data_IF_711659452888
#
_entry.id   IF_711659452888
#
_cell.length_a   1.000
_cell.length_b   1.000
_cell.length_c   1.000
_cell.angle_alpha   90.00
_cell.angle_beta   90.00
_cell.angle_gamma   90.00
#
_symmetry.space_group_name_H-M   'P 1'
#
loop_
_entity.id
_entity.type
_entity.pdbx_description
1 polymer ?
#
# COMPACT_ATOMS: atom_id res chain seq x y z
N UNK A 1 -8.44 10.77 -24.60
CA UNK A 1 -6.67 9.89 -24.67
C UNK A 1 -7.08 9.26 -23.56
N UNK A 2 -7.43 8.03 -23.50
CA UNK A 2 -7.25 6.87 -22.98
C UNK A 2 -6.83 6.20 -23.71
N UNK A 3 -5.01 6.12 -24.07
CA UNK A 3 -4.25 5.12 -24.22
C UNK A 3 -3.99 4.10 -23.39
N UNK A 4 -4.19 2.70 -23.19
CA UNK A 4 -3.86 1.22 -23.56
C UNK A 4 -2.84 1.35 -22.33
N UNK A 5 -3.99 1.05 -20.92
CA UNK A 5 -3.34 0.34 -19.76
C UNK A 5 -3.33 -1.13 -20.26
N UNK A 6 -4.19 -1.50 -20.94
CA UNK A 6 -4.10 -3.06 -21.80
C UNK A 6 -2.87 -3.38 -22.11
N UNK A 7 -1.88 -2.98 -22.42
CA UNK A 7 -0.50 -3.46 -23.49
C UNK A 7 -0.01 -3.45 -22.46
N UNK A 8 0.00 -3.64 -21.17
CA UNK A 8 1.38 -4.44 -20.30
C UNK A 8 1.19 -5.52 -19.79
N UNK A 9 0.23 -6.09 -19.56
CA UNK A 9 -0.18 -7.59 -19.91
C UNK A 9 -0.16 -8.23 -20.81
N UNK A 10 0.91 -8.94 -21.60
CA UNK A 10 0.67 -9.76 -22.37
C UNK A 10 -0.04 -10.96 -21.74
N UNK A 11 -0.75 -11.19 -22.11
CA UNK A 11 -1.43 -12.70 -21.32
C UNK A 11 -0.44 -14.31 -21.67
N UNK A 12 0.15 -14.08 -23.12
CA UNK A 12 0.87 -14.64 -23.71
C UNK A 12 2.72 -15.25 -23.14
N UNK A 13 2.69 -14.30 -22.54
CA UNK A 13 3.99 -14.80 -21.58
C UNK A 13 3.98 -15.70 -20.22
N UNK A 14 2.53 -15.21 -19.46
CA UNK A 14 2.39 -16.03 -18.28
C UNK A 14 2.20 -17.62 -18.52
N UNK A 15 2.23 -18.17 -19.59
CA UNK A 15 1.72 -19.50 -20.11
C UNK A 15 3.43 -20.45 -20.56
N UNK A 16 4.18 -19.86 -20.31
CA UNK A 16 5.68 -20.38 -20.35
C UNK A 16 6.48 -20.46 -19.02
N UNK A 17 6.20 -20.36 -18.06
CA UNK A 17 7.13 -20.97 -16.93
C UNK A 17 7.02 -22.13 -16.46
N UNK A 18 7.94 -22.68 -17.57
CA UNK A 18 7.69 -24.84 -17.53
C UNK A 18 7.63 -25.08 -16.21
N UNK A 19 6.46 -25.81 -15.92
CA UNK A 19 6.32 -26.95 -15.17
C UNK A 19 7.32 -27.06 -14.51
N UNK A 20 8.29 -27.35 -14.81
CA UNK A 20 9.71 -28.33 -14.70
C UNK A 20 10.28 -28.32 -13.22
N UNK A 21 10.42 -27.24 -12.12
CA UNK A 21 11.19 -27.25 -10.79
C UNK A 21 10.66 -27.50 -9.56
N UNK A 22 9.12 -28.23 -9.48
CA UNK A 22 8.36 -28.06 -8.57
C UNK A 22 9.06 -28.86 -7.37
N UNK A 23 9.92 -28.60 -6.83
CA UNK A 23 10.63 -29.88 -5.66
C UNK A 23 11.84 -28.35 -5.40
N UNK A 24 12.21 -28.05 -5.50
CA UNK A 24 12.80 -26.91 -4.24
C UNK A 24 12.16 -27.01 -3.21
N UNK A 25 12.24 -27.78 -1.77
CA UNK A 25 11.31 -27.91 -0.52
C UNK A 25 11.99 -26.24 0.23
N UNK A 26 12.92 -25.36 -0.41
CA UNK A 26 13.39 -24.39 0.51
C UNK A 26 13.28 -23.08 0.18
N UNK A 27 11.88 -22.63 -0.60
CA UNK A 27 11.61 -21.50 -0.85
C UNK A 27 10.89 -20.77 0.40
N UNK A 28 11.18 -19.62 0.55
CA UNK A 28 10.83 -18.94 2.01
C UNK A 28 10.00 -17.92 1.21
N UNK A 29 8.61 -17.57 1.59
CA UNK A 29 7.81 -16.12 1.09
C UNK A 29 7.57 -15.43 2.41
N UNK A 30 8.33 -14.19 2.13
CA UNK A 30 8.07 -12.90 3.65
C UNK A 30 7.36 -12.07 2.44
N UNK A 31 6.55 -12.07 3.08
CA UNK A 31 5.64 -10.82 3.40
C UNK A 31 5.28 -9.71 4.36
N UNK A 32 5.87 -8.48 4.01
CA UNK A 32 5.53 -7.23 4.48
C UNK A 32 4.64 -6.35 3.71
N UNK A 33 3.59 -6.17 5.29
CA UNK A 33 2.19 -5.15 5.31
C UNK A 33 2.18 -3.65 5.42
N UNK A 34 2.76 -2.87 5.60
CA UNK A 34 2.90 -1.24 5.73
C UNK A 34 1.17 -0.78 6.27
N UNK A 35 0.60 -1.26 7.77
CA UNK A 35 -0.46 -0.68 8.07
C UNK A 35 -0.92 0.49 7.91
N UNK A 36 -1.75 0.99 7.38
CA UNK A 36 -2.39 2.32 7.16
C UNK A 36 -1.48 3.50 6.75
N UNK A 37 -0.35 2.95 6.01
CA UNK A 37 0.73 3.51 4.90
C UNK A 37 0.24 4.76 4.32
N UNK A 38 -0.98 5.04 3.78
CA UNK A 38 -0.78 6.60 3.59
C UNK A 38 -0.97 7.45 4.45
N UNK A 39 -1.64 6.92 5.55
CA UNK A 39 -1.59 8.08 6.52
C UNK A 39 -0.74 7.80 8.03
N UNK A 40 0.08 6.87 7.46
CA UNK A 40 1.62 6.96 7.94
C UNK A 40 2.63 8.43 7.32
N UNK A 41 2.44 8.03 6.31
CA UNK A 41 3.20 8.77 5.27
C UNK A 41 2.98 10.77 5.42
N UNK A 42 1.58 11.03 5.65
CA UNK A 42 1.07 12.01 6.23
C UNK A 42 1.58 12.38 7.27
N UNK A 43 1.59 11.61 8.42
CA UNK A 43 1.91 11.87 9.97
C UNK A 43 3.34 12.08 9.96
N UNK A 44 4.13 11.62 8.92
CA UNK A 44 5.57 11.79 8.94
C UNK A 44 6.11 13.55 8.37
N UNK A 45 5.00 13.66 7.20
CA UNK A 45 4.88 14.68 6.74
C UNK A 45 4.34 15.64 7.34
N UNK A 46 3.74 15.88 8.25
CA UNK A 46 2.96 17.02 9.50
C UNK A 46 2.76 16.30 10.49
N UNK A 47 3.78 16.23 11.31
CA UNK A 47 3.58 15.81 12.95
C UNK A 47 2.73 16.22 13.54
N UNK A 48 2.27 17.11 13.59
CA UNK A 48 0.82 17.94 14.35
C UNK A 48 -0.47 16.54 14.27
N UNK A 49 -0.04 15.77 12.97
CA UNK A 49 -1.56 14.88 13.05
C UNK A 49 -0.86 13.50 14.02
N UNK A 50 -0.18 12.97 14.36
CA UNK A 50 0.28 11.95 14.56
C UNK A 50 -0.67 11.92 16.19
N UNK A 51 -1.46 12.90 17.18
CA UNK A 51 -2.12 12.67 17.66
C UNK A 51 -3.27 13.35 17.58
N UNK A 52 -4.07 12.57 16.32
CA UNK A 52 -4.89 13.45 15.82
C UNK A 52 -5.89 12.02 15.23
N UNK A 53 -7.28 11.84 15.38
CA UNK A 53 -7.42 10.94 14.19
C UNK A 53 -7.49 11.80 12.57
N UNK A 54 -6.81 10.52 11.91
CA UNK A 54 -6.55 10.89 10.54
C UNK A 54 -7.10 9.96 9.21
N UNK A 55 -7.99 10.97 8.76
CA UNK A 55 -8.42 10.16 7.42
C UNK A 55 -7.83 10.09 6.59
N UNK A 56 -7.72 9.43 5.01
CA UNK A 56 -6.93 9.60 3.81
C UNK A 56 -8.50 9.95 2.91
N UNK A 57 -8.44 10.65 2.72
CA UNK A 57 -9.85 11.13 1.84
C UNK A 57 -9.20 10.78 0.40
N UNK A 58 -9.83 9.85 -0.46
CA UNK A 58 -9.93 10.02 -2.15
C UNK A 58 -11.75 10.48 -2.55
N UNK A 59 -12.13 10.76 -3.55
CA UNK A 59 -13.22 11.29 -4.08
C UNK A 59 -13.87 11.36 -2.45
N UNK A 60 -15.08 10.75 -2.28
CA UNK A 60 -16.11 10.86 -1.41
C UNK A 60 -16.18 9.51 -0.36
N UNK A 61 -14.67 9.25 -0.31
CA UNK A 61 -14.68 8.20 0.93
C UNK A 61 -13.06 8.01 1.61
N UNK A 62 -13.39 7.56 2.54
CA UNK A 62 -12.14 7.71 3.66
C UNK A 62 -11.29 6.26 3.20
N UNK A 63 -10.17 6.25 2.52
CA UNK A 63 -9.29 4.65 2.01
C UNK A 63 -8.64 4.16 3.09
N UNK A 64 -8.16 4.77 3.38
CA UNK A 64 -7.59 3.84 4.94
C UNK A 64 -7.48 5.57 5.88
N UNK A 65 -7.20 5.38 7.30
CA UNK A 65 -6.79 5.80 8.52
C UNK A 65 -6.24 5.10 9.68
N UNK A 66 -5.38 6.26 10.37
CA UNK A 66 -4.66 5.85 11.28
C UNK A 66 -5.34 4.91 13.06
N UNK A 67 -4.72 5.08 13.61
CA UNK A 67 -5.51 3.93 14.54
C UNK A 67 -6.22 4.52 15.54
N UNK A 68 -6.12 5.64 15.45
CA UNK A 68 -6.43 6.60 16.86
C UNK A 68 -8.45 7.11 16.39
N UNK A 69 -8.32 6.81 14.49
CA UNK A 69 -9.70 7.07 13.76
C UNK A 69 -9.74 6.11 13.77
N UNK A 70 -9.77 4.51 13.29
CA UNK A 70 -9.98 3.45 13.53
C UNK A 70 -10.97 2.97 14.93
N UNK A 71 -10.36 3.30 16.08
CA UNK A 71 -10.88 3.15 17.71
C UNK A 71 -12.01 4.07 17.54
N UNK A 72 -12.87 4.98 17.02
CA UNK A 72 -13.30 6.28 16.90
C UNK A 72 -14.51 5.18 15.73
N UNK A 73 -13.96 4.00 15.44
CA UNK A 73 -15.30 3.77 14.58
C UNK A 73 -15.11 3.71 13.09
N UNK A 74 -13.66 4.36 12.31
CA UNK A 74 -13.67 5.04 11.44
C UNK A 74 -12.81 3.73 10.68
N UNK A 75 -13.33 2.99 9.34
CA UNK A 75 -13.05 1.75 9.01
C UNK A 75 -12.44 2.36 7.70
N UNK A 76 -11.40 1.04 6.56
CA UNK A 76 -11.64 1.27 5.49
C UNK A 76 -12.63 1.14 4.79
N UNK A 77 -12.42 2.69 3.69
CA UNK A 77 -13.21 2.53 2.75
C UNK A 77 -14.49 3.08 2.64
N UNK A 78 -15.04 3.60 4.00
CA UNK A 78 -15.86 4.31 4.80
C UNK A 78 -16.26 5.84 4.14
N UNK A 79 -17.57 5.76 3.78
CA UNK A 79 -18.03 7.14 3.14
C UNK A 79 -17.37 8.31 3.92
N UNK A 80 -17.20 9.36 3.67
CA UNK A 80 -16.82 10.61 4.33
C UNK A 80 -18.03 11.10 5.24
N UNK A 81 -19.71 11.18 4.61
CA UNK A 81 -20.72 11.36 5.88
C UNK A 81 -20.82 10.52 7.40
N UNK A 82 -20.36 9.22 6.52
CA UNK A 82 -20.28 8.22 7.90
C UNK A 82 -19.52 8.30 8.84
N UNK A 83 -18.15 8.21 8.07
CA UNK A 83 -16.34 8.10 8.87
C UNK A 83 -16.68 9.90 9.58
N UNK A 84 -17.23 10.81 9.79
CA UNK A 84 -17.81 12.01 10.31
C UNK A 84 -18.43 11.78 11.92
N UNK A 85 -20.06 11.04 11.00
CA UNK A 85 -20.35 10.56 12.17
C UNK A 85 -20.02 10.00 13.24
N UNK A 86 -19.14 9.20 13.08
CA UNK A 86 -18.30 8.30 14.09
C UNK A 86 -17.33 8.75 14.77
N UNK A 87 -16.72 9.66 13.89
CA UNK A 87 -15.79 10.37 14.56
C UNK A 87 -15.83 12.70 14.08
N UNK A 88 -16.39 12.79 14.67
CA UNK A 88 -16.68 14.09 14.24
C UNK A 88 -15.53 14.98 14.17
N UNK A 89 -14.68 14.64 14.83
CA UNK A 89 -12.72 15.21 15.15
C UNK A 89 -12.22 14.90 13.79
N UNK A 90 -12.77 13.75 12.84
CA UNK A 90 -11.54 13.19 12.15
C UNK A 90 -11.08 14.37 11.19
N UNK A 91 -9.48 14.06 11.22
CA UNK A 91 -8.89 15.31 9.96
C UNK A 91 -8.92 14.45 8.60
N UNK A 92 -9.22 14.96 7.81
CA UNK A 92 -9.65 14.76 6.21
C UNK A 92 -8.40 15.27 5.52
N UNK A 93 -7.25 14.05 5.04
CA UNK A 93 -6.50 14.85 4.37
C UNK A 93 -5.78 14.34 2.54
N UNK A 94 -6.27 14.98 2.01
CA UNK A 94 -6.27 14.73 0.65
C UNK A 94 -5.17 13.47 0.28
N UNK A 95 -5.91 12.32 -0.41
CA UNK A 95 -4.74 11.32 -0.76
C UNK A 95 -4.75 11.16 -2.20
N UNK A 96 -5.40 12.32 -2.96
CA UNK A 96 -5.41 11.74 -5.10
C UNK A 96 -4.51 11.80 -5.71
N UNK A 97 -3.51 12.48 -4.47
CA UNK A 97 -1.61 12.89 -5.66
C UNK A 97 -0.90 12.02 -5.19
N UNK A 98 -0.50 10.61 -5.87
CA UNK A 98 -0.11 9.49 -5.04
C UNK A 98 1.29 9.42 -5.24
N UNK A 99 2.00 10.82 -6.00
CA UNK A 99 3.69 10.72 -6.54
C UNK A 99 4.67 10.75 -4.38
N UNK A 100 4.00 11.26 -3.65
CA UNK A 100 4.82 10.98 -2.51
C UNK A 100 4.51 10.07 -1.66
N UNK A 101 3.77 8.73 -2.30
CA UNK A 101 3.26 7.68 -1.25
C UNK A 101 4.25 6.72 -2.35
N UNK A 102 4.19 6.76 -3.74
CA UNK A 102 5.05 6.13 -4.51
C UNK A 102 6.71 6.08 -4.10
N UNK A 103 6.36 7.41 -4.00
CA UNK A 103 7.96 7.74 -3.59
C UNK A 103 8.67 6.68 -1.93
N UNK A 104 7.56 7.33 -0.99
CA UNK A 104 7.76 6.25 0.10
C UNK A 104 7.88 4.97 0.07
N UNK A 105 6.44 4.58 -0.73
CA UNK A 105 7.21 2.98 -0.65
C UNK A 105 8.32 2.54 -1.59
N UNK A 106 8.99 2.70 -3.06
CA UNK A 106 10.52 2.47 -3.50
C UNK A 106 11.47 2.87 -1.94
N UNK A 107 11.39 3.98 -1.36
CA UNK A 107 12.56 4.22 -0.64
C UNK A 107 12.32 2.83 0.75
N UNK A 108 10.97 2.23 1.20
CA UNK A 108 10.86 0.87 1.76
C UNK A 108 11.50 -0.32 0.95
N UNK A 109 11.13 -0.42 -0.40
CA UNK A 109 11.66 -1.09 -0.79
C UNK A 109 13.13 -1.57 -0.97
N UNK A 110 13.72 -0.42 -1.13
CA UNK A 110 15.31 -0.34 -1.12
C UNK A 110 15.74 -0.88 -0.05
N UNK A 111 15.37 -0.20 0.64
CA UNK A 111 15.57 -0.43 1.95
C UNK A 111 16.12 -2.05 2.36
N UNK A 112 14.26 -2.71 1.96
CA UNK A 112 14.46 -4.07 2.56
C UNK A 112 14.90 -4.95 1.59
N UNK A 113 15.51 -4.05 0.22
CA UNK A 113 16.25 -4.95 -0.61
C UNK A 113 17.73 -5.02 -0.26
N UNK A 114 17.73 -3.76 0.20
CA UNK A 114 19.25 -3.86 0.69
C UNK A 114 20.15 -4.23 1.58
N UNK A 115 18.79 -4.72 2.79
CA UNK A 115 19.47 -5.57 3.85
C UNK A 115 18.99 -7.16 3.83
N UNK A 116 18.27 -7.57 2.50
CA UNK A 116 18.69 -9.31 2.37
C UNK A 116 19.43 -9.58 2.02
N UNK A 117 20.20 -9.04 1.29
CA UNK A 117 21.71 -10.10 0.69
C UNK A 117 21.44 -10.45 -0.21
N UNK A 118 20.14 -10.50 -0.99
CA UNK A 118 19.99 -12.10 -2.17
C UNK A 118 20.00 -10.88 -3.92
N UNK A 119 20.81 -11.82 -4.15
CA UNK A 119 21.03 -11.53 -5.85
C UNK A 119 20.06 -11.83 -6.35
N UNK A 120 18.92 -12.55 -6.05
CA UNK A 120 17.61 -13.83 -6.34
C UNK A 120 16.34 -13.52 -5.90
N UNK A 121 15.76 -11.95 -5.52
CA UNK A 121 14.94 -12.26 -5.72
C UNK A 121 13.60 -11.69 -6.74
N UNK A 122 13.10 -12.29 -6.71
CA UNK A 122 11.58 -12.12 -7.77
C UNK A 122 10.23 -11.15 -6.54
N UNK A 123 10.53 -9.96 -6.88
CA UNK A 123 10.05 -8.75 -6.10
C UNK A 123 8.27 -9.19 -6.98
N UNK A 124 7.46 -8.98 -6.17
CA UNK A 124 5.88 -8.68 -6.69
C UNK A 124 5.47 -7.52 -5.46
N UNK A 125 6.03 -6.11 -5.76
CA UNK A 125 5.06 -5.17 -5.54
C UNK A 125 3.99 -4.65 -6.16
N UNK A 126 3.44 -4.86 -5.00
CA UNK A 126 1.63 -4.57 -5.33
C UNK A 126 1.39 -3.57 -4.41
N UNK A 127 1.69 -2.57 -5.18
CA UNK A 127 0.71 -1.23 -4.75
C UNK A 127 -0.74 -0.69 -5.52
N UNK A 128 -1.30 -1.62 -4.81
CA UNK A 128 -2.93 -1.28 -4.88
C UNK A 128 -2.88 0.08 -4.57
N UNK A 129 -4.06 0.97 -4.90
CA UNK A 129 -4.28 1.78 -4.54
C UNK A 129 -4.24 2.57 -2.90
N UNK A 130 -4.67 1.08 -2.12
CA UNK A 130 -4.67 1.83 -0.47
C UNK A 130 -3.91 0.58 0.61
N UNK A 131 -3.26 -0.11 -0.23
CA UNK A 131 -2.34 -0.97 0.28
C UNK A 131 -0.74 -1.34 0.12
N UNK A 132 0.06 -1.01 0.42
CA UNK A 132 1.37 -1.25 0.22
C UNK A 132 2.11 -2.48 0.65
N UNK A 133 2.19 -3.69 -0.23
CA UNK A 133 2.31 -5.14 0.51
C UNK A 133 3.95 -5.43 -0.74
N UNK A 134 4.76 -6.41 0.04
CA UNK A 134 5.76 -7.26 -0.57
C UNK A 134 6.05 -7.86 -0.70
N UNK A 135 6.21 -8.88 -1.49
CA UNK A 135 6.40 -10.31 -1.23
C UNK A 135 7.96 -10.46 -1.70
N UNK A 136 8.63 -11.13 -1.40
CA UNK A 136 9.69 -11.84 -1.28
C UNK A 136 9.82 -13.11 -1.59
N UNK A 137 10.12 -13.83 -2.57
CA UNK A 137 10.56 -15.15 -2.46
C UNK A 137 12.26 -15.51 -2.71
N UNK A 138 12.38 -16.03 -1.34
CA UNK A 138 13.75 -16.63 -1.23
C UNK A 138 14.14 -17.84 -1.50
#
# INVERSE_FOLDING_TARGET
>A
MEEDFNSIFDENQVTNYETNNCLNRNRVILHFDIDCFYAQVEMIKDPNLVSKPVGIQQKNIVVTCNYIAREKGVGKCTWIPDAMKACPELVLVNGEDLADYRRWSQQIFDLIYRNTGYENFNLCSVCTDYIVQYFFLI
#
